data_IF_117454490877
#
_entry.id   IF_117454490877
#
_cell.length_a   1.000
_cell.length_b   1.000
_cell.length_c   1.000
_cell.angle_alpha   90.00
_cell.angle_beta   90.00
_cell.angle_gamma   90.00
#
_symmetry.space_group_name_H-M   'P 1'
#
loop_
_entity.id
_entity.type
_entity.pdbx_description
1 polymer ?
#
# COMPACT_ATOMS: atom_id res chain seq x y z
N UNK A 1 1.70 -28.23 4.42
CA UNK A 1 2.18 -26.41 5.11
C UNK A 1 2.22 -25.56 4.00
N UNK A 2 1.14 -24.69 4.22
CA UNK A 2 1.12 -23.21 3.04
C UNK A 2 1.34 -21.96 4.29
N UNK A 3 2.00 -21.56 4.92
CA UNK A 3 2.56 -20.35 5.64
C UNK A 3 2.21 -19.23 4.76
N UNK A 4 0.58 -18.83 5.18
CA UNK A 4 0.80 -17.57 4.18
C UNK A 4 1.47 -16.80 4.89
N UNK A 5 2.47 -16.33 4.00
CA UNK A 5 2.99 -14.72 4.72
C UNK A 5 4.16 -14.49 3.51
N UNK A 6 3.98 -12.91 3.19
CA UNK A 6 4.56 -12.11 1.98
C UNK A 6 4.61 -12.43 0.46
N UNK A 7 4.39 -13.37 -0.29
CA UNK A 7 4.27 -13.31 -1.39
C UNK A 7 3.60 -12.14 -2.13
N UNK A 8 2.84 -11.48 -1.90
CA UNK A 8 2.63 -9.97 -1.98
C UNK A 8 2.84 -8.84 -2.22
N UNK A 9 4.09 -8.56 -1.84
CA UNK A 9 4.74 -7.10 -1.16
C UNK A 9 5.15 -6.90 -2.68
N UNK A 10 5.94 -8.34 -3.59
CA UNK A 10 6.22 -7.38 -5.07
C UNK A 10 4.78 -7.31 -6.15
N UNK A 11 3.82 -7.38 -5.63
CA UNK A 11 2.84 -7.13 -6.37
C UNK A 11 2.70 -5.35 -6.70
N UNK A 12 2.05 -5.44 -8.31
CA UNK A 12 2.34 -4.47 -8.69
C UNK A 12 0.98 -3.64 -8.55
N UNK A 13 0.79 -2.58 -7.89
CA UNK A 13 -0.62 -1.60 -7.79
C UNK A 13 -0.79 -0.61 -8.31
N UNK A 14 0.40 -0.28 -9.37
CA UNK A 14 0.13 0.91 -9.78
C UNK A 14 1.01 1.15 -11.14
N UNK A 15 0.81 0.38 -12.23
CA UNK A 15 1.37 0.44 -13.23
C UNK A 15 2.34 1.76 -14.08
N UNK A 16 1.78 2.65 -13.54
CA UNK A 16 2.30 4.14 -14.24
C UNK A 16 3.44 4.61 -13.50
N UNK A 17 3.42 4.09 -12.18
CA UNK A 17 4.45 4.39 -10.85
C UNK A 17 5.68 3.05 -10.87
N UNK A 18 4.87 2.38 -10.76
CA UNK A 18 5.84 0.69 -10.67
C UNK A 18 5.91 0.57 -8.70
N UNK A 19 5.01 1.41 -8.14
CA UNK A 19 4.07 1.25 -6.99
C UNK A 19 3.99 -0.15 -6.85
N UNK A 20 4.70 -0.99 -5.51
CA UNK A 20 4.36 -2.43 -5.48
C UNK A 20 3.24 -2.18 -3.77
N UNK A 21 2.35 -3.33 -3.35
CA UNK A 21 2.43 -3.21 -1.97
C UNK A 21 2.91 -3.42 -1.09
N UNK A 22 4.25 -3.66 -1.00
CA UNK A 22 5.01 -3.80 -0.54
C UNK A 22 5.40 -2.66 -0.01
N UNK A 23 5.92 -1.76 -1.14
CA UNK A 23 6.17 -0.34 -0.55
C UNK A 23 5.54 0.31 -0.19
N UNK A 24 4.10 0.30 -0.54
CA UNK A 24 2.38 0.53 0.68
C UNK A 24 3.08 0.25 2.02
N UNK A 25 2.66 -0.88 2.07
CA UNK A 25 3.18 -1.11 3.50
C UNK A 25 4.02 -0.93 4.32
N UNK A 26 5.15 -0.75 3.67
CA UNK A 26 6.17 -0.03 4.32
C UNK A 26 6.18 1.36 4.92
N UNK A 27 5.38 2.00 4.06
CA UNK A 27 5.12 3.37 4.48
C UNK A 27 4.24 3.22 5.51
N UNK A 28 2.85 2.78 5.52
CA UNK A 28 2.09 2.45 6.76
C UNK A 28 3.13 2.02 8.34
N UNK A 29 3.65 1.15 7.73
CA UNK A 29 4.61 0.35 8.85
C UNK A 29 5.38 2.05 9.75
N UNK A 30 6.14 2.41 9.13
CA UNK A 30 6.87 3.71 9.06
C UNK A 30 5.59 4.79 10.01
N UNK A 31 4.25 4.32 10.00
CA UNK A 31 3.06 5.25 10.27
C UNK A 31 2.62 6.45 9.61
N UNK A 32 3.13 6.66 7.96
CA UNK A 32 2.59 7.44 6.90
C UNK A 32 1.60 6.31 6.48
N UNK A 33 -0.03 7.12 6.85
CA UNK A 33 -1.18 6.46 6.65
C UNK A 33 -2.07 7.42 5.64
N UNK A 34 -1.49 8.57 5.15
CA UNK A 34 -1.92 9.59 4.89
C UNK A 34 -1.68 9.52 3.04
N UNK A 35 -2.73 9.14 2.61
CA UNK A 35 -2.86 9.23 0.94
C UNK A 35 -2.09 10.29 0.20
N UNK A 36 -2.19 11.41 0.46
CA UNK A 36 -1.66 12.43 -0.16
C UNK A 36 -0.20 12.28 0.03
N UNK A 37 0.19 12.01 1.30
CA UNK A 37 1.72 11.74 1.47
C UNK A 37 2.11 10.71 0.98
N UNK A 38 1.58 9.62 0.61
CA UNK A 38 1.78 8.13 0.06
C UNK A 38 2.26 8.54 -1.42
N UNK A 39 1.45 8.96 -1.89
CA UNK A 39 1.03 9.79 -3.71
C UNK A 39 2.18 10.59 -3.68
N UNK A 40 2.81 11.68 -2.60
CA UNK A 40 3.98 12.24 -3.22
C UNK A 40 5.25 11.44 -3.10
N UNK A 41 5.40 10.50 -2.01
CA UNK A 41 6.42 9.25 -2.43
C UNK A 41 6.73 8.30 -2.62
N UNK A 42 5.96 7.48 -3.85
CA UNK A 42 5.59 6.99 -4.84
C UNK A 42 5.33 6.65 -5.83
N UNK A 43 4.50 8.07 -6.30
CA UNK A 43 4.19 8.51 -7.44
C UNK A 43 2.50 8.05 -7.88
N UNK A 44 2.25 7.01 -6.94
CA UNK A 44 1.12 6.03 -7.34
C UNK A 44 -0.40 7.24 -7.06
N UNK A 45 -1.70 7.40 -7.83
CA UNK A 45 -2.58 8.67 -7.59
C UNK A 45 -1.94 9.42 -8.43
N UNK A 46 -1.08 9.94 -8.81
CA UNK A 46 -0.71 11.49 -9.34
C UNK A 46 -0.91 11.12 -10.85
N UNK A 47 -1.03 10.00 -11.22
CA UNK A 47 -1.03 9.61 -12.71
C UNK A 47 -2.23 9.23 -13.23
N UNK A 48 -2.29 8.08 -14.14
CA UNK A 48 -4.11 7.89 -14.33
C UNK A 48 -5.32 7.51 -13.68
N UNK A 49 -4.72 7.40 -12.06
CA UNK A 49 -5.54 7.49 -10.91
C UNK A 49 -6.34 6.33 -10.51
N UNK A 50 -5.94 4.81 -12.21
CA UNK A 50 -7.08 3.59 -11.52
C UNK A 50 -6.51 2.73 -10.61
N UNK A 51 -5.09 3.08 -9.79
CA UNK A 51 -4.69 2.59 -8.84
C UNK A 51 -5.56 2.68 -7.58
N UNK A 52 -6.20 3.94 -7.40
CA UNK A 52 -6.94 4.77 -6.35
C UNK A 52 -7.43 3.83 -5.54
N UNK A 53 -8.38 3.28 -5.84
CA UNK A 53 -8.90 2.22 -5.10
C UNK A 53 -8.42 1.22 -4.35
N UNK A 54 -7.80 0.54 -5.29
CA UNK A 54 -6.91 -0.75 -4.66
C UNK A 54 -5.70 -0.28 -3.54
N UNK A 55 -5.45 1.17 -3.52
CA UNK A 55 -4.40 2.07 -2.66
C UNK A 55 -5.54 2.37 -1.43
N UNK A 56 -6.35 2.76 -1.44
CA UNK A 56 -7.47 2.63 -0.47
C UNK A 56 -7.84 1.68 0.51
N UNK A 57 -8.22 0.77 0.02
CA UNK A 57 -8.28 -0.58 0.59
C UNK A 57 -7.52 -1.28 1.07
N UNK A 58 -6.04 -1.43 0.53
CA UNK A 58 -4.65 -1.75 0.95
C UNK A 58 -4.88 -0.64 2.14
N UNK A 59 -4.88 0.45 2.01
CA UNK A 59 -4.91 1.56 3.34
C UNK A 59 -5.32 1.41 4.59
N UNK A 60 -6.59 0.55 4.40
CA UNK A 60 -7.60 0.88 5.28
C UNK A 60 -7.65 -0.94 5.73
N UNK A 61 -7.47 -1.62 5.16
CA UNK A 61 -7.01 -3.12 5.80
C UNK A 61 -5.18 -2.82 6.84
N UNK A 62 -4.63 -2.01 6.26
CA UNK A 62 -3.39 -1.95 6.72
C UNK A 62 -2.90 -0.99 8.49
N UNK A 63 -3.93 -0.25 8.17
CA UNK A 63 -4.63 0.48 9.45
C UNK A 63 -4.97 -0.68 10.24
N UNK A 64 -6.32 -0.96 9.96
CA UNK A 64 -6.86 -2.03 10.76
C UNK A 64 -6.05 -2.87 11.57
N UNK A 65 -5.10 -3.57 10.70
CA UNK A 65 -3.74 -4.64 11.33
C UNK A 65 -3.49 -4.12 12.30
N UNK A 66 -3.05 -2.86 12.45
CA UNK A 66 -1.97 -2.38 12.81
C UNK A 66 -2.72 -2.12 14.33
N UNK A 67 -3.80 -1.92 13.89
CA UNK A 67 -4.82 -1.23 15.32
C UNK A 67 -4.95 -2.30 16.23
N UNK A 68 -4.88 -4.05 15.30
CA UNK A 68 -5.51 -5.29 16.16
C UNK A 68 -4.22 -5.76 16.80
N UNK A 69 -3.37 -5.17 16.47
CA UNK A 69 -1.75 -5.91 17.62
C UNK A 69 -1.43 -4.73 18.57
N UNK A 70 -2.48 -4.38 19.07
CA UNK A 70 -2.34 -3.08 20.52
C UNK A 70 -3.48 -3.75 21.47
#
# INVERSE_FOLDING_TARGET
>A
MMSQNNADSDEILCDCSGTTRGKILSLVAQGIVDTDTISRKTGCISGCGSCEWDIEILLDEAIENLNRQV
#
